data_IF_816642729762
#
_entry.id   IF_816642729762
#
_cell.length_a   1.000
_cell.length_b   1.000
_cell.length_c   1.000
_cell.angle_alpha   90.00
_cell.angle_beta   90.00
_cell.angle_gamma   90.00
#
_symmetry.space_group_name_H-M   'P 1'
#
loop_
_entity.id
_entity.type
_entity.pdbx_description
1 polymer ?
#
# COMPACT_ATOMS: atom_id res chain seq x y z
N UNK A 1 -8.38 -5.05 -18.79
CA UNK A 1 -6.70 -5.56 -18.95
C UNK A 1 -5.99 -4.62 -19.45
N UNK A 2 -4.77 -4.62 -18.95
CA UNK A 2 -3.60 -3.62 -19.70
C UNK A 2 -2.74 -4.74 -20.17
N UNK A 3 -1.79 -4.60 -20.64
CA UNK A 3 -0.53 -5.38 -22.12
C UNK A 3 0.02 -4.09 -21.88
N UNK A 4 1.65 -4.69 -21.05
CA UNK A 4 2.74 -3.66 -20.95
C UNK A 4 3.14 -4.54 -22.19
N UNK A 5 4.07 -4.21 -22.89
CA UNK A 5 4.96 -4.95 -24.49
C UNK A 5 6.13 -4.23 -23.60
N UNK A 6 7.38 -5.11 -23.58
CA UNK A 6 8.76 -4.77 -22.66
C UNK A 6 9.70 -5.39 -24.23
N UNK A 7 10.61 -4.68 -24.67
CA UNK A 7 11.71 -4.84 -25.94
C UNK A 7 12.69 -5.30 -24.89
N UNK A 8 13.11 -6.98 -25.00
CA UNK A 8 14.35 -7.51 -24.50
C UNK A 8 15.79 -7.05 -24.36
N UNK A 9 15.62 -6.05 -25.38
CA UNK A 9 16.88 -5.01 -25.87
C UNK A 9 17.17 -3.91 -24.35
N UNK A 10 16.16 -3.85 -23.78
CA UNK A 10 15.82 -2.96 -23.10
C UNK A 10 16.57 -2.67 -21.48
N UNK A 11 17.03 -1.51 -21.47
CA UNK A 11 17.61 -1.70 -20.40
C UNK A 11 17.09 -2.20 -18.85
N UNK A 12 15.53 -1.60 -19.19
CA UNK A 12 14.46 -2.33 -18.24
C UNK A 12 13.86 -3.78 -18.04
N UNK A 13 14.01 -4.51 -19.03
CA UNK A 13 13.69 -5.66 -19.30
C UNK A 13 14.14 -7.19 -18.05
N UNK A 14 15.10 -6.96 -17.55
CA UNK A 14 15.00 -8.24 -16.32
C UNK A 14 14.13 -7.60 -15.19
N UNK A 15 14.34 -5.91 -15.04
CA UNK A 15 13.64 -5.32 -13.82
C UNK A 15 12.10 -5.37 -14.11
N UNK A 16 11.15 -5.15 -15.50
CA UNK A 16 10.13 -5.80 -15.78
C UNK A 16 9.70 -7.27 -15.48
N UNK A 17 10.74 -7.88 -15.82
CA UNK A 17 10.19 -9.50 -15.88
C UNK A 17 10.15 -9.86 -14.01
N UNK A 18 11.10 -9.16 -13.66
CA UNK A 18 11.68 -9.49 -12.09
C UNK A 18 10.03 -9.03 -11.54
N UNK A 19 9.58 -8.00 -11.67
CA UNK A 19 8.49 -7.33 -11.19
C UNK A 19 7.22 -8.17 -11.50
N UNK A 20 7.03 -8.44 -12.74
CA UNK A 20 6.22 -9.56 -13.16
C UNK A 20 6.10 -10.53 -12.30
N UNK A 21 7.08 -11.59 -12.60
CA UNK A 21 7.27 -12.68 -11.57
C UNK A 21 6.63 -12.61 -10.44
N UNK A 22 7.39 -11.33 -9.56
CA UNK A 22 7.04 -11.21 -8.13
C UNK A 22 5.33 -10.96 -7.76
N UNK A 23 4.65 -9.78 -8.92
CA UNK A 23 3.58 -9.52 -8.61
C UNK A 23 2.38 -11.13 -8.83
N UNK A 24 3.01 -12.05 -9.74
CA UNK A 24 2.31 -13.07 -10.13
C UNK A 24 2.17 -14.11 -8.48
N UNK A 25 3.17 -14.11 -7.93
CA UNK A 25 3.18 -14.69 -6.52
C UNK A 25 2.22 -13.72 -5.42
N UNK A 26 1.75 -12.68 -5.64
CA UNK A 26 0.97 -11.92 -4.62
C UNK A 26 -0.52 -12.11 -5.17
N UNK A 27 -1.23 -12.12 -3.57
CA UNK A 27 -2.27 -12.34 -4.07
C UNK A 27 -3.29 -10.90 -3.06
N UNK A 28 -3.59 -9.95 -3.15
CA UNK A 28 -4.12 -8.40 -2.45
C UNK A 28 -4.48 -8.07 -3.36
N UNK A 29 -6.03 -7.65 -2.76
CA UNK A 29 -6.99 -6.54 -3.13
C UNK A 29 -6.07 -5.16 -3.61
N UNK A 30 -5.08 -4.69 -2.80
CA UNK A 30 -4.37 -3.29 -3.30
C UNK A 30 -3.38 -3.49 -3.91
N UNK A 31 -3.23 -4.73 -4.64
CA UNK A 31 -2.46 -5.26 -5.58
C UNK A 31 -2.71 -5.19 -6.58
N UNK A 32 -2.12 -4.72 -7.87
CA UNK A 32 -2.26 -5.65 -9.25
C UNK A 32 -2.15 -6.82 -9.64
N UNK A 33 -3.13 -7.67 -10.70
CA UNK A 33 -3.49 -9.05 -10.88
C UNK A 33 -2.34 -8.84 -12.15
N UNK A 34 -1.37 -10.04 -12.35
CA UNK A 34 -0.73 -10.47 -13.54
C UNK A 34 -1.73 -11.85 -14.26
N UNK A 35 -1.95 -11.33 -14.89
CA UNK A 35 -3.04 -12.42 -15.90
C UNK A 35 -2.60 -13.67 -16.42
N UNK A 36 -1.58 -13.35 -17.16
CA UNK A 36 -0.52 -13.86 -18.52
C UNK A 36 0.57 -13.05 -18.53
N UNK A 37 1.61 -13.87 -19.29
CA UNK A 37 3.09 -13.55 -19.12
C UNK A 37 3.38 -14.36 -20.61
N UNK A 38 3.81 -13.75 -21.72
CA UNK A 38 4.09 -14.40 -23.06
C UNK A 38 5.63 -13.65 -23.41
N UNK A 39 6.15 -14.36 -23.99
CA UNK A 39 7.28 -13.98 -24.68
C UNK A 39 7.46 -14.17 -25.94
N UNK A 40 8.37 -13.83 -27.51
CA UNK A 40 8.34 -13.54 -28.53
C UNK A 40 10.17 -13.63 -28.20
N UNK A 41 10.77 -13.52 -29.35
CA UNK A 41 12.18 -13.35 -30.03
C UNK A 41 12.59 -12.29 -28.83
N UNK A 42 12.02 -11.02 -29.06
CA UNK A 42 12.16 -9.61 -29.28
C UNK A 42 11.66 -8.98 -27.95
N UNK A 43 10.28 -9.30 -27.16
CA UNK A 43 9.86 -8.65 -26.07
C UNK A 43 8.76 -10.06 -25.48
N UNK A 44 8.95 -9.03 -24.30
CA UNK A 44 7.75 -9.71 -22.94
C UNK A 44 6.87 -8.70 -23.17
N UNK A 45 5.64 -9.97 -23.20
CA UNK A 45 4.14 -9.84 -23.01
C UNK A 45 3.48 -9.95 -21.81
N UNK A 46 3.22 -8.39 -20.71
CA UNK A 46 2.50 -8.54 -19.45
C UNK A 46 1.47 -8.06 -19.73
N UNK A 47 0.61 -9.69 -19.28
CA UNK A 47 -1.30 -9.20 -19.40
C UNK A 47 -1.43 -8.52 -17.51
N UNK A 48 -2.08 -7.38 -17.41
CA UNK A 48 -2.26 -7.23 -15.99
C UNK A 48 -3.55 -6.71 -15.99
N UNK A 49 -3.77 -6.34 -14.73
CA UNK A 49 -4.88 -5.51 -14.12
C UNK A 49 -4.86 -4.22 -14.39
N UNK A 50 -5.92 -3.86 -15.55
CA UNK A 50 -6.16 -2.02 -15.79
C UNK A 50 -6.86 -1.99 -14.46
N UNK A 51 -6.56 -0.20 -14.13
CA UNK A 51 -6.22 0.07 -13.04
C UNK A 51 -7.32 1.33 -13.44
N UNK A 52 -8.29 1.89 -13.57
CA UNK A 52 -9.22 2.87 -13.54
C UNK A 52 -9.16 3.87 -12.43
N UNK A 53 -8.46 4.70 -12.60
CA UNK A 53 -8.10 5.78 -11.44
C UNK A 53 -6.90 6.96 -11.70
N UNK A 54 -7.62 7.66 -10.42
CA UNK A 54 -5.91 8.54 -10.56
C UNK A 54 -5.34 8.46 -9.28
N UNK A 55 -3.82 9.19 -9.30
CA UNK A 55 -2.79 9.16 -8.33
C UNK A 55 -3.06 9.45 -6.99
N UNK A 56 -3.20 8.66 -5.95
CA UNK A 56 -2.84 9.54 -4.76
C UNK A 56 -2.71 10.92 -4.36
N UNK A 57 -1.89 11.43 -4.82
CA UNK A 57 -1.49 13.04 -5.05
C UNK A 57 -2.39 13.64 -5.83
N UNK A 58 -2.60 13.14 -7.39
CA UNK A 58 -4.14 13.67 -7.85
C UNK A 58 -5.13 13.66 -6.77
N UNK A 59 -5.46 12.78 -6.88
CA UNK A 59 -6.87 12.82 -5.59
C UNK A 59 -6.61 13.91 -4.11
N UNK A 60 -5.81 13.74 -3.61
CA UNK A 60 -5.81 14.66 -2.73
C UNK A 60 -5.35 16.27 -2.86
N UNK A 61 -4.89 16.14 -3.99
CA UNK A 61 -5.38 17.93 -4.72
C UNK A 61 -6.42 17.97 -4.92
N UNK A 62 -7.07 17.26 -5.52
CA UNK A 62 -8.42 17.79 -6.40
C UNK A 62 -9.41 17.68 -5.20
N UNK A 63 -9.35 16.91 -3.90
CA UNK A 63 -9.70 16.84 -2.38
C UNK A 63 -9.84 18.22 -2.06
N UNK A 64 -8.63 18.92 -1.86
CA UNK A 64 -8.09 19.94 -1.35
C UNK A 64 -8.00 19.59 0.21
N UNK A 65 -9.56 18.90 0.87
CA UNK A 65 -9.68 18.72 2.13
C UNK A 65 -10.07 17.73 2.16
N UNK A 66 -9.56 16.37 3.00
CA UNK A 66 -10.20 15.33 3.43
C UNK A 66 -11.01 14.96 4.71
N UNK A 67 -11.75 14.16 5.04
CA UNK A 67 -12.45 13.92 5.98
C UNK A 67 -11.66 12.59 6.99
N UNK A 68 -12.01 12.92 8.46
CA UNK A 68 -11.29 11.99 9.13
C UNK A 68 -11.41 10.55 8.55
N UNK A 69 -12.65 10.00 8.46
CA UNK A 69 -13.18 9.07 7.90
C UNK A 69 -12.21 8.52 6.66
N UNK A 70 -11.91 9.52 5.63
CA UNK A 70 -10.96 9.18 4.30
C UNK A 70 -9.82 8.80 4.64
N UNK A 71 -9.26 9.60 5.81
CA UNK A 71 -7.82 9.44 6.31
C UNK A 71 -7.96 8.28 7.19
N UNK A 72 -8.66 7.91 7.64
CA UNK A 72 -8.78 6.37 8.40
C UNK A 72 -8.82 4.75 7.51
N UNK A 73 -9.56 5.21 6.37
CA UNK A 73 -9.68 4.10 4.95
C UNK A 73 -8.45 4.00 4.49
N UNK A 74 -8.22 5.11 4.13
CA UNK A 74 -6.31 5.39 3.62
C UNK A 74 -5.28 4.46 4.19
N UNK A 75 -5.51 4.91 5.68
CA UNK A 75 -4.31 3.82 6.48
C UNK A 75 -4.83 2.77 6.15
N UNK A 76 -5.74 2.42 6.58
CA UNK A 76 -6.16 0.79 6.88
C UNK A 76 -5.87 0.10 5.74
N UNK A 77 -6.06 0.63 4.28
CA UNK A 77 -5.90 -0.23 3.41
C UNK A 77 -4.21 -0.22 2.99
N UNK A 78 -3.56 0.92 3.08
CA UNK A 78 -2.47 0.95 3.07
C UNK A 78 -1.61 0.19 4.42
N UNK A 79 -1.49 0.10 5.28
CA UNK A 79 -1.49 -0.70 6.30
C UNK A 79 -1.56 -2.32 6.32
N UNK A 80 -2.73 -2.41 5.56
CA UNK A 80 -2.81 -3.86 5.38
C UNK A 80 -2.58 -4.52 4.19
N UNK A 81 -2.27 -3.78 3.09
CA UNK A 81 -0.88 -4.08 2.18
C UNK A 81 0.35 -4.11 2.87
N UNK A 82 0.59 -3.85 3.66
CA UNK A 82 2.19 -3.85 4.03
C UNK A 82 2.32 -4.88 5.12
N UNK A 83 1.23 -4.96 5.73
CA UNK A 83 1.15 -6.15 7.11
C UNK A 83 1.07 -7.44 5.91
N UNK A 84 0.92 -7.16 4.96
CA UNK A 84 0.50 -8.73 3.97
C UNK A 84 1.84 -9.10 2.77
N UNK A 85 2.37 -7.66 2.74
CA UNK A 85 4.07 -7.72 1.94
C UNK A 85 5.02 -8.74 3.36
N UNK A 86 4.79 -7.78 4.46
CA UNK A 86 5.84 -8.09 5.69
C UNK A 86 5.74 -9.69 6.28
N UNK A 87 4.27 -9.88 5.98
CA UNK A 87 4.58 -11.13 6.66
C UNK A 87 3.58 -12.18 6.21
N UNK A 88 2.89 -12.21 5.00
CA UNK A 88 1.87 -13.74 4.20
C UNK A 88 3.22 -14.31 3.60
N UNK A 89 4.34 -14.10 3.23
CA UNK A 89 5.06 -14.73 2.59
C UNK A 89 6.22 -15.61 3.48
N UNK A 90 6.67 -16.26 3.55
CA UNK A 90 7.92 -16.99 3.90
C UNK A 90 9.33 -16.27 3.95
N UNK A 91 9.51 -14.90 2.91
CA UNK A 91 10.29 -14.42 2.98
C UNK A 91 10.13 -12.75 3.32
N UNK A 92 9.87 -11.74 4.13
CA UNK A 92 8.96 -10.35 3.71
C UNK A 92 9.69 -9.91 2.11
N UNK A 93 9.11 -9.22 1.74
CA UNK A 93 9.24 -8.48 0.75
C UNK A 93 8.96 -7.06 1.49
N UNK A 94 10.06 -6.09 0.69
CA UNK A 94 10.01 -5.02 0.92
C UNK A 94 10.22 -4.26 -0.23
N UNK A 95 9.23 -3.11 -0.20
CA UNK A 95 8.46 -2.20 -1.48
C UNK A 95 9.65 -1.32 -1.33
N UNK A 96 10.07 -0.51 -0.64
CA UNK A 96 11.45 0.39 -0.80
C UNK A 96 10.84 2.26 -1.97
N UNK A 97 9.68 1.67 -2.37
CA UNK A 97 9.28 3.09 -3.23
C UNK A 97 7.96 3.65 -3.67
N UNK A 98 7.71 3.69 -1.83
CA UNK A 98 6.37 3.87 -1.64
C UNK A 98 5.88 5.63 -1.63
N UNK A 99 5.29 6.33 -1.98
CA UNK A 99 5.15 7.52 -2.82
C UNK A 99 3.55 7.53 -3.21
N UNK A 100 2.64 8.93 -3.15
CA UNK A 100 1.86 8.87 -4.02
C UNK A 100 1.24 9.04 -5.60
N UNK A 101 2.18 8.99 -5.98
CA UNK A 101 2.35 8.92 -7.34
C UNK A 101 2.71 7.39 -7.45
N UNK A 102 2.51 6.06 -6.57
CA UNK A 102 2.66 4.94 -7.11
C UNK A 102 1.58 4.35 -6.33
N UNK A 103 0.53 4.92 -5.94
CA UNK A 103 -0.51 4.67 -5.18
C UNK A 103 -2.00 5.21 -6.22
N UNK A 104 -2.56 3.99 -6.47
CA UNK A 104 -3.83 4.88 -7.64
C UNK A 104 -5.31 4.33 -6.76
N UNK A 105 -5.78 5.60 -6.95
CA UNK A 105 -7.22 5.55 -6.01
C UNK A 105 -8.39 5.24 -7.05
N UNK A 106 -8.97 4.20 -6.43
CA UNK A 106 -10.06 3.63 -7.89
C UNK A 106 -11.34 3.45 -7.36
N UNK A 107 -12.50 4.28 -6.87
CA UNK A 107 -13.79 3.69 -6.27
C UNK A 107 -13.42 3.63 -4.73
N UNK A 108 -12.78 4.99 -4.05
CA UNK A 108 -12.43 4.24 -2.58
C UNK A 108 -11.28 3.56 -2.28
N UNK A 109 -10.93 2.65 -3.70
CA UNK A 109 -9.90 1.36 -2.92
C UNK A 109 -8.29 2.26 -3.47
N UNK A 110 -7.55 1.33 -2.71
CA UNK A 110 -6.19 1.90 -3.49
C UNK A 110 -5.59 0.50 -3.90
N UNK A 111 -4.67 1.02 -5.27
CA UNK A 111 -3.44 0.01 -6.13
C UNK A 111 -2.17 0.61 -5.47
N UNK A 112 -1.49 -0.18 -5.20
CA UNK A 112 -0.20 -0.10 -4.82
C UNK A 112 0.64 -0.10 -5.85
N UNK A 113 1.17 0.33 -6.84
CA UNK A 113 1.89 -0.17 -8.12
C UNK A 113 3.47 -0.07 -8.29
N UNK A 114 3.84 -0.44 -9.09
CA UNK A 114 5.47 -0.03 -9.75
C UNK A 114 5.94 -0.83 -8.49
N UNK A 115 6.58 -2.28 -8.90
CA UNK A 115 7.49 -3.03 -7.63
C UNK A 115 8.45 -3.77 -8.46
N UNK A 116 9.04 -2.78 -9.32
CA UNK A 116 10.04 -2.42 -10.19
C UNK A 116 11.56 -2.91 -9.00
N UNK A 117 11.57 -1.76 -8.35
CA UNK A 117 12.38 -1.83 -6.94
C UNK A 117 12.02 -2.64 -5.66
N UNK A 118 11.31 -3.33 -5.60
CA UNK A 118 10.81 -4.65 -4.49
C UNK A 118 11.38 -5.49 -4.36
N UNK A 119 11.79 -6.35 -3.36
CA UNK A 119 12.91 -7.06 -3.21
C UNK A 119 12.62 -8.15 -1.95
N UNK A 120 12.68 -8.97 -2.35
CA UNK A 120 12.55 -10.08 -0.90
C UNK A 120 13.99 -9.91 -0.05
N UNK A 121 14.14 -9.99 1.26
CA UNK A 121 14.56 -9.91 2.24
C UNK A 121 15.81 -10.50 2.19
N UNK A 122 16.37 -11.83 1.68
CA UNK A 122 17.56 -13.30 1.45
C UNK A 122 17.84 -12.31 0.00
N UNK A 123 17.37 -12.21 -0.96
CA UNK A 123 18.19 -12.59 -2.23
C UNK A 123 19.02 -11.75 -2.56
N UNK A 124 19.38 -10.40 -2.10
CA UNK A 124 20.23 -9.59 -2.62
C UNK A 124 20.93 -9.27 -2.02
N UNK A 125 22.16 -10.11 -1.91
CA UNK A 125 23.30 -9.95 -1.00
C UNK A 125 24.47 -8.40 -1.96
N UNK A 126 24.24 -7.87 -1.23
CA UNK A 126 25.09 -6.54 -1.61
C UNK A 126 25.14 -5.95 -2.97
N UNK A 127 23.33 -5.78 -3.76
CA UNK A 127 23.86 -5.05 -4.86
C UNK A 127 22.52 -4.36 -4.50
N UNK A 128 22.16 -3.88 -3.80
CA UNK A 128 21.22 -2.65 -3.23
C UNK A 128 21.18 -1.60 -4.39
N UNK A 129 21.44 -1.03 -5.53
CA UNK A 129 21.35 -0.05 -6.13
C UNK A 129 20.79 1.11 -5.12
N UNK A 130 21.03 2.41 -5.32
CA UNK A 130 20.40 3.32 -4.42
C UNK A 130 19.60 3.48 -4.79
N UNK A 131 18.18 3.13 -4.57
CA UNK A 131 17.05 3.69 -4.99
C UNK A 131 15.63 4.36 -4.20
N UNK A 132 15.08 4.88 -4.35
CA UNK A 132 14.38 5.46 -3.79
C UNK A 132 14.25 7.13 -4.21
N UNK A 133 12.80 7.62 -3.65
CA UNK A 133 12.52 9.30 -3.66
C UNK A 133 13.15 9.83 -2.14
N UNK A 134 14.15 10.61 -2.37
CA UNK A 134 14.76 11.67 -1.42
C UNK A 134 13.66 11.77 -0.21
N UNK A 135 12.56 12.12 -0.98
CA UNK A 135 11.39 12.64 0.43
C UNK A 135 10.89 11.63 1.57
N UNK A 136 10.47 10.51 0.59
CA UNK A 136 9.47 9.66 1.35
C UNK A 136 10.33 8.23 1.87
N UNK A 137 11.52 7.97 1.33
CA UNK A 137 12.79 6.84 1.38
C UNK A 137 13.51 6.97 2.65
N UNK A 138 13.43 5.68 3.52
CA UNK A 138 14.26 6.08 4.70
C UNK A 138 15.59 5.81 4.41
N UNK A 139 16.60 7.20 5.62
CA UNK A 139 17.83 7.07 5.53
C UNK A 139 19.28 5.74 4.84
N UNK A 140 18.38 4.94 5.25
CA UNK A 140 19.38 3.72 5.00
C UNK A 140 19.02 3.18 3.31
N UNK A 141 18.17 3.09 3.12
CA UNK A 141 17.84 3.00 1.53
C UNK A 141 18.77 4.09 0.26
N UNK A 142 20.04 4.83 1.16
CA UNK A 142 21.27 5.54 0.36
C UNK A 142 21.87 5.43 0.99
N UNK A 143 22.37 4.36 1.74
CA UNK A 143 23.37 4.17 2.74
C UNK A 143 23.62 2.98 2.08
N UNK A 144 25.26 1.85 2.83
CA UNK A 144 25.32 0.29 2.57
C UNK A 144 24.84 -0.26 3.32
N UNK A 145 23.89 -0.24 4.11
CA UNK A 145 23.10 -0.87 6.04
C UNK A 145 21.84 -1.27 4.98
N UNK A 146 22.01 -2.69 5.60
CA UNK A 146 20.89 -3.54 5.26
C UNK A 146 19.27 -2.78 5.32
N UNK A 147 18.81 -3.15 4.18
CA UNK A 147 17.54 -2.81 4.33
C UNK A 147 16.47 -3.43 4.65
N UNK A 148 15.83 -3.67 5.59
CA UNK A 148 14.78 -3.87 6.58
C UNK A 148 13.11 -3.50 6.02
N UNK A 149 12.14 -4.52 7.09
CA UNK A 149 10.73 -3.80 6.52
C UNK A 149 10.97 -2.48 7.38
N UNK A 150 11.45 -2.34 8.07
CA UNK A 150 11.38 -1.06 8.89
C UNK A 150 11.68 0.44 7.53
N UNK A 151 12.41 0.18 6.71
CA UNK A 151 12.28 1.59 5.75
C UNK A 151 10.90 1.89 5.23
N UNK A 152 10.28 0.61 4.85
CA UNK A 152 8.77 1.06 4.35
C UNK A 152 7.80 1.24 5.81
N UNK A 153 8.19 0.93 7.25
CA UNK A 153 7.35 2.29 7.96
C UNK A 153 8.19 3.39 7.79
N UNK A 154 9.19 3.61 7.68
CA UNK A 154 9.61 4.88 7.79
C UNK A 154 8.87 5.85 6.40
N UNK A 155 8.59 5.32 5.35
CA UNK A 155 7.96 5.68 4.13
C UNK A 155 6.72 5.51 4.36
N UNK A 156 6.13 4.62 4.74
CA UNK A 156 4.47 4.96 5.36
C UNK A 156 4.55 5.98 6.78
N UNK A 157 5.59 6.88 7.57
CA UNK A 157 5.17 7.82 7.96
C UNK A 157 5.46 9.19 7.59
N UNK A 158 6.58 8.99 6.01
CA UNK A 158 6.27 10.10 5.35
C UNK A 158 4.83 10.68 4.82
N UNK A 159 4.46 9.42 4.25
CA UNK A 159 3.27 9.02 3.35
C UNK A 159 2.35 9.55 4.06
N UNK A 160 2.04 9.21 5.75
CA UNK A 160 0.74 9.70 6.65
C UNK A 160 0.71 11.14 6.76
N UNK A 161 2.66 11.73 6.76
CA UNK A 161 2.26 13.24 7.24
C UNK A 161 1.82 14.00 5.90
N UNK A 162 2.48 13.58 4.75
CA UNK A 162 2.00 14.27 3.47
C UNK A 162 0.62 14.03 3.16
N UNK A 163 -0.32 12.70 3.65
CA UNK A 163 -1.70 13.32 3.92
C UNK A 163 -2.60 14.17 4.56
N UNK A 164 -2.02 13.81 5.69
CA UNK A 164 -2.68 14.65 6.50
C UNK A 164 -2.16 16.19 6.35
N UNK A 165 -1.50 16.77 5.77
CA UNK A 165 -1.73 18.20 5.36
C UNK A 165 -2.96 18.44 4.47
N UNK A 166 -3.41 17.40 4.21
CA UNK A 166 -4.55 17.14 3.59
C UNK A 166 -6.17 17.36 4.44
N UNK A 167 -5.54 17.25 5.77
CA UNK A 167 -6.71 17.40 6.77
C UNK A 167 -6.74 18.67 8.03
N UNK A 168 -7.91 18.74 8.61
CA UNK A 168 -7.67 19.77 9.86
C UNK A 168 -6.78 19.82 10.60
N UNK A 169 -5.90 20.82 10.84
CA UNK A 169 -5.00 20.82 11.76
C UNK A 169 -4.93 20.13 13.09
N UNK A 170 -6.48 20.04 13.57
CA UNK A 170 -7.21 19.89 14.53
C UNK A 170 -7.11 18.40 15.08
N UNK A 171 -7.45 18.19 13.48
CA UNK A 171 -7.16 16.38 13.66
C UNK A 171 -5.51 16.08 13.36
N UNK A 172 -4.78 16.53 12.50
CA UNK A 172 -3.15 16.15 12.26
C UNK A 172 -2.21 16.11 13.27
N UNK A 173 -2.28 17.19 14.44
CA UNK A 173 -1.85 17.15 15.32
C UNK A 173 -1.89 16.10 16.20
N UNK A 174 -2.92 15.14 16.41
CA UNK A 174 -3.12 13.38 17.13
C UNK A 174 -1.86 12.41 16.78
N UNK A 175 -1.90 12.44 15.37
CA UNK A 175 -0.78 11.45 15.05
C UNK A 175 0.65 11.94 14.93
N UNK A 176 1.06 12.63 15.45
CA UNK A 176 2.40 13.75 15.48
C UNK A 176 3.39 12.65 16.28
N UNK A 177 3.12 11.91 17.32
CA UNK A 177 3.89 11.21 17.85
C UNK A 177 4.05 9.59 16.99
N UNK A 178 3.18 9.14 16.13
CA UNK A 178 3.33 8.08 15.48
C UNK A 178 4.06 8.50 13.81
N UNK A 179 4.24 9.74 13.54
CA UNK A 179 4.68 10.11 12.57
C UNK A 179 6.13 10.22 13.25
N UNK A 180 6.67 11.08 14.17
CA UNK A 180 7.81 11.10 14.68
C UNK A 180 8.39 9.55 15.22
N UNK A 181 7.72 9.15 15.26
CA UNK A 181 8.32 7.22 15.79
C UNK A 181 8.74 6.52 14.63
N UNK A 182 7.53 6.56 13.45
CA UNK A 182 7.67 6.31 11.91
C UNK A 182 8.96 6.49 11.14
N UNK A 183 9.11 8.00 11.52
CA UNK A 183 10.37 8.53 10.80
C UNK A 183 11.10 8.67 11.24
N UNK A 184 11.94 8.06 12.68
CA UNK A 184 13.44 8.50 12.64
C UNK A 184 14.13 8.07 12.13
N UNK A 185 15.51 8.24 12.15
CA UNK A 185 16.27 7.90 11.63
C UNK A 185 16.76 6.81 11.79
N UNK A 186 16.93 6.52 12.98
CA UNK A 186 17.45 5.17 13.59
C UNK A 186 15.99 4.06 13.26
N UNK A 187 16.42 3.03 12.34
CA UNK A 187 15.16 1.84 12.28
C UNK A 187 15.04 1.28 13.32
N UNK A 188 16.09 1.15 14.42
CA UNK A 188 15.79 0.18 15.61
C UNK A 188 14.63 1.03 16.79
N UNK A 189 14.50 2.28 16.28
CA UNK A 189 13.45 2.86 17.39
C UNK A 189 12.33 3.31 16.34
N UNK A 190 12.05 2.68 15.74
CA UNK A 190 10.42 2.47 14.50
C UNK A 190 10.08 1.58 15.37
N UNK A 191 8.82 1.71 15.00
CA UNK A 191 7.74 0.45 14.90
C UNK A 191 8.37 -0.84 14.77
N UNK A 192 8.46 -2.31 15.10
CA UNK A 192 8.74 -3.40 14.65
C UNK A 192 8.20 -4.27 13.72
N UNK A 193 6.83 -3.76 13.90
CA UNK A 193 5.69 -4.40 12.38
C UNK A 193 4.64 -2.98 12.19
N UNK A 194 4.42 -3.18 10.88
CA UNK A 194 3.59 -2.08 10.42
C UNK A 194 1.95 -2.02 11.27
N UNK A 195 1.80 -3.56 11.44
CA UNK A 195 0.70 -3.86 12.56
C UNK A 195 0.37 -3.25 14.10
N UNK A 196 1.48 -2.79 14.69
CA UNK A 196 1.86 -1.99 15.80
C UNK A 196 1.75 -0.59 15.37
N UNK A 197 1.80 -0.34 14.29
CA UNK A 197 1.84 1.20 13.76
C UNK A 197 -0.18 1.28 13.28
N UNK A 198 -0.16 0.55 12.61
CA UNK A 198 -1.73 0.46 12.57
C UNK A 198 -2.67 0.75 13.96
N UNK A 199 -2.12 -0.02 14.80
CA UNK A 199 -2.21 -0.36 16.21
C UNK A 199 -2.72 1.05 16.89
N UNK A 200 -1.55 2.03 16.60
CA UNK A 200 -2.01 3.40 17.18
C UNK A 200 -2.73 3.88 16.58
N UNK A 201 -2.87 4.12 15.26
CA UNK A 201 -3.76 4.74 14.22
C UNK A 201 -5.30 4.42 15.02
N UNK A 202 -5.83 3.04 14.78
CA UNK A 202 -6.95 2.51 15.33
C UNK A 202 -7.24 3.11 16.54
N UNK A 203 -6.72 3.21 18.02
CA UNK A 203 -6.94 3.97 18.67
C UNK A 203 -6.92 5.26 18.74
N UNK A 204 -6.23 6.30 17.80
CA UNK A 204 -6.80 6.84 17.39
C UNK A 204 -8.15 7.31 17.00
N UNK A 205 -8.31 6.36 16.07
CA UNK A 205 -9.78 6.51 15.11
C UNK A 205 -10.83 6.45 16.63
N UNK A 206 -10.40 5.29 17.29
CA UNK A 206 -11.89 5.26 18.45
C UNK A 206 -11.67 6.27 19.58
N UNK A 207 -11.10 6.85 19.79
CA UNK A 207 -10.90 8.27 20.74
C UNK A 207 -11.53 9.51 19.71
N UNK A 208 -11.34 9.35 18.50
CA UNK A 208 -12.06 10.65 17.41
C UNK A 208 -13.53 10.22 16.98
N UNK A 209 -14.18 9.27 17.74
CA UNK A 209 -15.41 8.93 17.95
C UNK A 209 -15.93 8.38 15.97
N UNK A 210 -15.31 8.30 15.56
CA UNK A 210 -15.06 7.84 13.71
C UNK A 210 -15.28 6.10 13.89
N UNK A 211 -16.42 5.66 13.35
CA UNK A 211 -17.02 4.38 13.08
C UNK A 211 -16.17 3.92 11.99
N UNK A 212 -15.23 2.66 12.03
CA UNK A 212 -14.44 1.46 11.62
C UNK A 212 -15.54 1.59 10.67
N UNK A 213 -14.71 1.63 9.32
CA UNK A 213 -15.92 1.08 7.58
C UNK A 213 -16.31 -0.02 7.79
N UNK A 214 -17.57 -0.03 8.02
CA UNK A 214 -18.21 -1.45 8.42
C UNK A 214 -18.30 -1.68 6.50
N UNK A 215 -17.34 -2.93 6.24
CA UNK A 215 -17.54 -3.75 5.06
C UNK A 215 -19.05 -3.58 4.84
N UNK A 216 -19.61 -3.29 3.92
CA UNK A 216 -21.05 -3.41 3.59
C UNK A 216 -21.55 -5.19 2.95
N UNK A 217 -21.77 -5.89 4.34
CA UNK A 217 -21.97 -7.34 3.95
C UNK A 217 -23.58 -6.84 3.12
N UNK A 218 -23.00 -7.74 1.89
CA UNK A 218 -24.45 -7.94 0.87
C UNK A 218 -24.87 -9.42 1.47
N UNK A 219 -26.27 -9.30 2.12
CA UNK A 219 -26.72 -10.04 2.33
C UNK A 219 -28.00 -11.05 1.11
N UNK A 220 -27.48 -11.99 0.71
CA UNK A 220 -28.29 -12.15 -0.95
C UNK A 220 -29.22 -13.41 0.11
N UNK A 221 -30.75 -13.24 -0.27
CA UNK A 221 -31.54 -14.56 -0.10
C UNK A 221 -31.07 -14.90 -1.64
N UNK A 222 -31.16 -16.38 -1.57
CA UNK A 222 -31.57 -16.99 -2.67
C UNK A 222 -33.41 -17.37 -3.06
N UNK A 223 -33.99 -17.36 -2.27
CA UNK A 223 -35.44 -17.27 -2.63
C UNK A 223 -36.68 -16.53 -1.27
N UNK A 224 -37.65 -16.28 -1.24
CA UNK A 224 -38.41 -15.87 -0.60
C UNK A 224 -38.55 -16.36 0.80
N UNK A 225 -38.51 -15.80 2.15
CA UNK A 225 -38.53 -16.68 2.97
C UNK A 225 -37.26 -17.47 3.53
N UNK A 226 -35.94 -17.00 3.46
CA UNK A 226 -34.80 -17.35 3.48
C UNK A 226 -34.14 -16.86 4.63
N UNK A 227 -34.40 -15.72 5.18
CA UNK A 227 -34.54 -14.96 6.77
C UNK A 227 -33.32 -13.76 6.07
N UNK A 228 -33.03 -13.69 4.93
CA UNK A 228 -31.95 -12.64 4.79
C UNK A 228 -32.28 -11.50 4.48
N UNK A 229 -33.63 -10.59 4.78
CA UNK A 229 -33.86 -9.50 5.31
C UNK A 229 -33.88 -9.23 6.97
N UNK A 230 -34.15 -10.57 7.39
CA UNK A 230 -33.73 -9.83 9.28
C UNK A 230 -32.59 -10.00 9.44
N UNK A 231 -31.92 -10.64 8.83
CA UNK A 231 -29.81 -10.89 9.16
C UNK A 231 -29.57 -9.05 8.72
N UNK A 232 -29.99 -8.71 7.59
CA UNK A 232 -29.47 -7.65 7.25
C UNK A 232 -29.60 -5.76 8.13
N UNK A 233 -31.26 -6.15 8.83
CA UNK A 233 -31.46 -5.32 9.36
C UNK A 233 -30.58 -5.69 10.17
N UNK A 234 -30.42 -6.88 11.48
CA UNK A 234 -29.71 -7.07 12.51
C UNK A 234 -28.38 -6.30 12.17
N UNK A 235 -28.14 -6.35 10.80
CA UNK A 235 -26.17 -5.98 11.03
C UNK A 235 -25.81 -4.58 10.47
N UNK A 236 -27.28 -3.69 10.47
CA UNK A 236 -27.37 -2.24 10.54
C UNK A 236 -27.78 -1.22 11.43
N UNK A 237 -28.09 -2.16 12.25
CA UNK A 237 -28.19 -1.77 13.63
C UNK A 237 -27.25 -1.92 14.89
N UNK A 238 -26.05 -2.70 14.53
CA UNK A 238 -24.97 -2.24 15.68
C UNK A 238 -23.60 -1.55 14.72
#
# INVERSE_FOLDING_TARGET
>A
RALKKVPKASAFAESALSEARLLKSLEHPSIPRIFDFEEDNAFYYIVEEYIDGETLDSFLLHQQLISPGLFFNICEQLCNVFIYLHTQISTPIIYRDLKPEHIIVCHNKLKLIDFGVSAYVIQDGNNFNRYGNIEFSAPECFTDDTITPAADIYSLGQLLQYILTFTPDSFSHKFQHIIQKATTSDASLRYVTVAELYQEIQEIQKLTGQPHLIHKIAVLGSHRGCGSTHVAVSLTCE
#
